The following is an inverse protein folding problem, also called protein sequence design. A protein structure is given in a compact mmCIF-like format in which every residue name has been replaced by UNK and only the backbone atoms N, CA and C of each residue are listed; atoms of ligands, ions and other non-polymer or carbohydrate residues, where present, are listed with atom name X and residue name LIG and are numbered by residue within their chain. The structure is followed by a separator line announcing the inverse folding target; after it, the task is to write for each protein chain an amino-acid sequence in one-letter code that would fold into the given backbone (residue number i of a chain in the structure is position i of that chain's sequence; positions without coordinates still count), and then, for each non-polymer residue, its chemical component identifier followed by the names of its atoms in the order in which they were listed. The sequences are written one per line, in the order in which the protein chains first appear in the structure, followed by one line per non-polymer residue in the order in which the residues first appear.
data_IF_857782010186
#
_entry.id   IF_857782010186
#
_cell.length_a   1.000
_cell.length_b   1.000
_cell.length_c   1.000
_cell.angle_alpha   90.00
_cell.angle_beta   90.00
_cell.angle_gamma   90.00
#
_symmetry.space_group_name_H-M   'P 1'
#
loop_
_entity.id
_entity.type
_entity.pdbx_description
1 polymer ?
#
# COMPACT_ATOMS: atom_id res chain seq x y z
N UNK A 1 24.78 -2.51 -1.92
CA UNK A 1 23.82 -2.01 -1.22
C UNK A 1 22.41 -2.36 -1.36
N UNK A 2 22.05 -2.98 0.04
CA UNK A 2 20.67 -3.88 0.06
C UNK A 2 19.56 -2.90 0.30
N UNK A 3 18.40 -3.00 -0.33
CA UNK A 3 17.36 -2.03 0.50
C UNK A 3 16.29 -3.04 0.69
N UNK A 4 15.87 -2.86 1.83
CA UNK A 4 14.47 -3.63 2.18
C UNK A 4 12.87 -2.72 1.56
N UNK A 5 12.38 -3.41 0.91
CA UNK A 5 11.36 -3.11 0.60
C UNK A 5 10.01 -3.29 0.84
N UNK A 6 9.03 -2.40 1.70
CA UNK A 6 8.02 -3.00 2.21
C UNK A 6 6.35 -2.62 1.65
N UNK A 7 5.75 -3.55 1.35
CA UNK A 7 4.19 -3.17 1.13
C UNK A 7 3.58 -2.30 1.96
N UNK A 8 2.32 -1.63 2.23
CA UNK A 8 2.08 -0.93 3.19
C UNK A 8 0.90 -1.11 3.88
N UNK A 9 0.17 -1.69 2.76
CA UNK A 9 -1.30 -2.65 3.25
C UNK A 9 -1.38 -3.69 3.83
N UNK A 10 -1.59 -4.06 5.40
CA UNK A 10 -1.48 -5.21 5.37
C UNK A 10 0.18 -5.87 5.85
N UNK A 11 0.78 -5.08 5.88
CA UNK A 11 2.52 -4.94 6.29
C UNK A 11 2.48 -4.56 6.90
N UNK A 12 2.46 -2.61 7.11
CA UNK A 12 2.93 -1.78 7.52
C UNK A 12 1.34 -0.70 8.50
N UNK A 13 0.36 -0.81 7.57
CA UNK A 13 -1.04 -0.78 8.22
C UNK A 13 -1.79 -2.17 8.61
N UNK A 14 -2.49 -1.44 9.49
CA UNK A 14 -3.78 -2.91 9.30
C UNK A 14 -5.00 -2.64 8.14
N UNK A 15 -5.05 -3.91 7.49
CA UNK A 15 -6.03 -3.98 6.53
C UNK A 15 -7.50 -3.03 7.55
N UNK A 16 -8.18 -2.37 6.25
CA UNK A 16 -9.37 -1.89 7.00
C UNK A 16 -10.25 -2.24 8.22
N UNK A 17 -10.58 -1.69 9.53
CA UNK A 17 -10.88 -2.45 10.16
C UNK A 17 -12.73 -2.82 10.08
N UNK A 18 -13.46 -2.91 9.91
CA UNK A 18 -14.87 -3.78 9.98
C UNK A 18 -15.71 -2.43 10.02
N UNK A 19 -15.36 -1.72 11.55
CA UNK A 19 -15.70 0.00 11.47
C UNK A 19 -15.94 0.67 11.00
N UNK A 20 -14.48 0.79 10.17
CA UNK A 20 -14.24 1.80 9.00
C UNK A 20 -14.85 1.26 7.88
N UNK A 21 -15.10 -0.21 7.33
CA UNK A 21 -15.74 -0.29 6.26
C UNK A 21 -17.33 -0.01 6.24
N UNK A 22 -18.02 0.16 7.48
CA UNK A 22 -19.22 0.14 7.99
C UNK A 22 -19.27 1.62 7.66
N UNK A 23 -18.22 2.31 8.05
CA UNK A 23 -18.48 4.13 8.20
C UNK A 23 -18.81 4.18 6.91
N UNK A 24 -17.73 4.07 5.96
CA UNK A 24 -17.73 4.40 4.49
C UNK A 24 -18.71 3.69 3.86
N UNK A 25 -19.32 2.43 3.76
CA UNK A 25 -20.74 1.51 3.24
C UNK A 25 -22.04 2.90 4.37
N UNK A 26 -21.99 3.29 5.43
CA UNK A 26 -23.17 4.10 5.87
C UNK A 26 -22.97 5.61 4.80
N UNK A 27 -21.38 5.86 4.52
CA UNK A 27 -21.30 7.52 3.80
C UNK A 27 -21.58 7.43 2.43
N UNK A 28 -21.67 5.60 2.07
CA UNK A 28 -22.30 5.54 0.41
C UNK A 28 -23.38 5.87 0.20
N UNK A 29 -24.50 5.66 1.53
CA UNK A 29 -25.90 5.09 1.10
C UNK A 29 -26.77 4.02 0.50
N UNK A 30 -25.57 3.35 0.33
CA UNK A 30 -25.96 1.99 -0.31
C UNK A 30 -25.53 0.87 0.36
N UNK A 31 -26.39 -0.50 0.20
CA UNK A 31 -26.62 -1.31 0.63
C UNK A 31 -24.86 -1.83 0.78
N UNK A 32 -24.20 -2.15 1.89
CA UNK A 32 -23.06 -2.40 2.24
C UNK A 32 -22.01 -3.40 1.54
N UNK A 33 -22.75 -4.60 1.13
CA UNK A 33 -22.21 -5.78 0.41
C UNK A 33 -22.11 -4.98 -0.55
N UNK A 34 -23.42 -4.30 -1.29
CA UNK A 34 -23.18 -3.90 -3.20
C UNK A 34 -22.07 -2.67 -3.10
N UNK A 35 -21.70 -1.76 -1.83
CA UNK A 35 -20.85 -0.55 -1.82
C UNK A 35 -19.31 -1.34 -2.05
N UNK A 36 -19.33 -2.37 -1.15
CA UNK A 36 -17.81 -3.57 -1.29
C UNK A 36 -17.53 -4.03 -2.15
N UNK A 37 -18.49 -4.56 -2.82
CA UNK A 37 -18.43 -5.39 -4.34
C UNK A 37 -18.11 -3.82 -5.93
N UNK A 38 -18.61 -2.98 -5.42
CA UNK A 38 -18.35 -1.67 -6.40
C UNK A 38 -16.82 -1.17 -5.89
N UNK A 39 -16.81 -1.03 -4.74
CA UNK A 39 -15.29 -0.26 -3.78
C UNK A 39 -14.07 -1.26 -4.44
N UNK A 40 -14.01 -2.31 -4.55
CA UNK A 40 -12.99 -2.90 -5.15
C UNK A 40 -13.24 -3.59 -6.26
N UNK A 41 -13.87 -2.87 -7.18
CA UNK A 41 -14.34 -3.55 -8.95
C UNK A 41 -13.32 -2.37 -9.67
N UNK A 42 -13.44 -1.07 -8.78
CA UNK A 42 -12.85 0.03 -9.48
C UNK A 42 -11.51 0.20 -8.58
N UNK A 43 -11.21 -0.13 -7.33
CA UNK A 43 -10.06 0.32 -7.10
C UNK A 43 -8.74 0.11 -7.42
N UNK A 44 -8.23 -1.12 -8.27
CA UNK A 44 -7.08 -0.86 -8.76
C UNK A 44 -6.72 0.03 -9.69
N UNK A 45 -7.70 0.09 -10.77
CA UNK A 45 -8.08 1.96 -11.47
C UNK A 45 -7.85 3.24 -10.81
N UNK A 46 -8.24 3.33 -9.51
CA UNK A 46 -7.83 4.07 -8.89
C UNK A 46 -6.56 4.19 -8.31
N UNK A 47 -6.29 3.14 -7.79
CA UNK A 47 -4.77 2.85 -7.04
C UNK A 47 -3.27 3.25 -8.54
N UNK A 48 -3.89 2.75 -9.49
CA UNK A 48 -2.61 3.32 -10.44
C UNK A 48 -2.89 4.72 -11.04
N UNK A 49 -4.09 4.93 -10.71
CA UNK A 49 -4.43 6.92 -11.83
C UNK A 49 -4.89 6.89 -12.91
N UNK A 50 -5.68 5.60 -13.25
CA UNK A 50 -6.99 5.09 -14.45
C UNK A 50 -7.63 6.22 -13.98
N UNK A 51 -7.98 6.32 -13.18
CA UNK A 51 -9.39 7.01 -12.49
C UNK A 51 -9.18 7.75 -11.58
N UNK A 52 -9.34 9.10 -11.67
CA UNK A 52 -8.99 10.47 -10.49
C UNK A 52 -10.28 9.79 -9.43
N UNK A 53 -10.05 10.77 -8.36
CA UNK A 53 -11.08 10.92 -6.89
C UNK A 53 -12.42 10.98 -7.28
N UNK A 54 -12.81 11.65 -8.39
CA UNK A 54 -14.63 12.04 -8.78
C UNK A 54 -14.67 11.21 -9.51
N UNK A 55 -13.90 10.66 -10.47
CA UNK A 55 -14.69 9.58 -11.90
C UNK A 55 -14.64 7.86 -11.22
N UNK A 56 -13.72 7.68 -9.54
CA UNK A 56 -14.02 6.40 -8.66
C UNK A 56 -15.37 6.59 -8.23
N UNK A 57 -15.08 7.75 -7.29
CA UNK A 57 -17.05 7.64 -6.66
C UNK A 57 -17.67 7.64 -7.33
N UNK A 58 -17.81 8.86 -8.09
CA UNK A 58 -18.48 8.52 -9.09
C UNK A 58 -19.19 6.86 -9.90
N UNK A 59 -18.39 6.34 -9.95
CA UNK A 59 -18.58 4.80 -11.12
C UNK A 59 -19.09 3.96 -9.40
N UNK A 60 -18.35 3.51 -8.56
CA UNK A 60 -19.23 4.12 -7.19
C UNK A 60 -20.72 4.05 -7.06
N UNK A 61 -20.97 4.48 -7.29
CA UNK A 61 -21.98 5.66 -6.62
C UNK A 61 -23.38 5.17 -7.85
N UNK A 62 -22.63 5.06 -9.11
CA UNK A 62 -23.54 4.50 -10.51
C UNK A 62 -24.17 3.13 -10.04
N UNK A 63 -22.39 2.24 -9.52
CA UNK A 63 -23.03 0.54 -9.27
C UNK A 63 -24.19 0.75 -8.16
N UNK A 64 -24.42 1.40 -7.57
CA UNK A 64 -25.16 1.82 -6.38
C UNK A 64 -26.87 2.21 -6.75
N UNK A 65 -26.60 2.90 -7.98
CA UNK A 65 -28.08 3.39 -8.60
C UNK A 65 -28.09 5.29 -8.04
N UNK A 66 -26.89 6.16 -7.59
CA UNK A 66 -26.50 7.13 -6.90
C UNK A 66 -25.60 8.12 -8.01
N UNK A 67 -25.80 9.25 -7.34
CA UNK A 67 -24.62 10.40 -8.06
C UNK A 67 -23.98 10.86 -7.05
N UNK A 68 -22.71 11.35 -6.25
CA UNK A 68 -22.56 12.11 -5.66
C UNK A 68 -21.83 13.30 -5.84
N UNK A 69 -22.53 14.54 -5.02
CA UNK A 69 -21.70 15.72 -5.03
C UNK A 69 -20.10 15.85 -4.91
N UNK A 70 -19.95 16.98 -5.10
CA UNK A 70 -18.01 17.07 -4.76
C UNK A 70 -18.24 17.11 -2.74
N UNK A 71 -18.86 17.48 -1.98
CA UNK A 71 -18.92 17.10 -0.82
C UNK A 71 -19.01 15.77 -0.20
N UNK A 72 -19.95 15.14 -1.01
CA UNK A 72 -20.23 13.45 -0.37
C UNK A 72 -18.73 12.69 -0.76
N UNK A 73 -18.00 12.93 -1.89
CA UNK A 73 -16.83 12.64 -2.61
C UNK A 73 -15.65 12.97 -1.95
N UNK A 74 -15.90 14.41 -1.39
CA UNK A 74 -14.78 14.50 -0.75
C UNK A 74 -14.97 13.59 0.72
N UNK A 75 -15.83 13.34 1.45
CA UNK A 75 -16.17 12.56 2.79
C UNK A 75 -15.35 11.34 2.50
N UNK A 76 -15.98 10.92 1.67
CA UNK A 76 -16.14 9.19 1.16
C UNK A 76 -14.57 9.45 0.82
N UNK A 77 -13.48 9.83 0.10
CA UNK A 77 -12.17 10.41 0.08
C UNK A 77 -11.13 10.15 1.43
N UNK A 78 -11.93 11.11 2.23
CA UNK A 78 -11.38 11.52 3.86
C UNK A 78 -11.73 10.00 5.07
N UNK A 79 -12.82 9.11 4.38
CA UNK A 79 -13.02 8.01 5.66
C UNK A 79 -11.61 6.92 4.50
N UNK A 80 -11.84 7.34 3.33
CA UNK A 80 -11.29 5.71 2.81
C UNK A 80 -9.54 6.19 2.99
N UNK A 81 -9.06 7.27 2.87
CA UNK A 81 -8.02 7.31 3.64
C UNK A 81 -7.60 7.33 4.91
N UNK A 82 -8.51 7.93 5.54
CA UNK A 82 -7.93 7.72 6.85
C UNK A 82 -7.88 5.95 7.43
N UNK A 83 -8.84 5.66 7.13
CA UNK A 83 -9.01 4.04 6.99
C UNK A 83 -7.90 3.24 6.93
N UNK A 84 -7.01 3.38 6.20
CA UNK A 84 -5.53 3.29 6.12
C UNK A 84 -4.25 3.59 6.86
N UNK A 85 -4.70 4.37 7.89
CA UNK A 85 -4.12 5.08 8.81
C UNK A 85 -3.05 4.49 9.80
N UNK A 86 -4.20 2.84 10.53
CA UNK A 86 -3.97 2.37 11.73
C UNK A 86 -2.50 1.39 11.50
N UNK A 87 -1.50 1.67 12.25
CA UNK A 87 -0.12 1.16 11.62
C UNK A 87 0.07 -0.17 12.59
N UNK A 88 0.47 -1.34 12.08
CA UNK A 88 1.03 -2.34 13.09
C UNK A 88 2.45 -2.31 13.71
N UNK A 89 1.95 -2.03 15.42
CA UNK A 89 3.01 -1.59 15.92
C UNK A 89 4.23 -2.67 15.75
N UNK A 90 4.19 -3.60 15.45
CA UNK A 90 5.13 -4.85 15.54
C UNK A 90 6.03 -4.61 14.08
N UNK A 91 5.59 -4.31 13.25
CA UNK A 91 6.43 -3.50 12.17
C UNK A 91 6.69 -2.24 12.12
N UNK A 92 6.09 -1.27 12.96
CA UNK A 92 7.15 -0.09 13.45
C UNK A 92 8.11 -0.27 14.27
N UNK A 93 8.00 -1.06 14.76
CA UNK A 93 9.41 -1.65 15.53
C UNK A 93 10.65 -2.51 14.60
N UNK A 94 9.85 -3.01 13.86
CA UNK A 94 10.73 -3.31 12.75
C UNK A 94 11.38 -2.63 12.41
N UNK A 95 10.57 -1.74 11.78
CA UNK A 95 10.82 -0.19 10.67
C UNK A 95 12.44 0.32 11.46
N UNK A 96 11.42 0.71 12.65
CA UNK A 96 12.48 1.66 13.67
C UNK A 96 14.27 0.72 13.67
N UNK A 97 14.21 -0.26 13.76
CA UNK A 97 15.42 -0.84 14.43
C UNK A 97 15.93 -1.43 13.13
N UNK A 98 15.76 -1.47 11.85
CA UNK A 98 16.53 -1.71 10.67
C UNK A 98 16.80 -0.26 10.37
N UNK A 99 16.30 1.02 10.22
CA UNK A 99 16.51 2.34 9.85
C UNK A 99 17.99 2.82 11.14
N UNK A 100 17.75 2.47 12.21
CA UNK A 100 18.74 2.61 13.38
C UNK A 100 19.92 1.87 13.50
N UNK A 101 19.90 0.76 12.60
CA UNK A 101 20.81 -0.08 11.98
C UNK A 101 21.42 0.63 10.74
N UNK A 102 20.45 1.61 10.07
CA UNK A 102 21.55 1.73 9.01
C UNK A 102 20.82 1.28 7.30
N UNK A 103 19.90 0.48 7.68
CA UNK A 103 19.64 -0.29 6.29
C UNK A 103 19.22 0.67 5.88
N UNK A 104 18.88 0.69 4.40
CA UNK A 104 18.19 1.69 3.25
C UNK A 104 16.84 0.92 3.30
N UNK A 105 15.81 1.49 3.75
CA UNK A 105 14.63 1.04 3.63
C UNK A 105 13.46 2.07 2.46
N UNK A 106 12.44 1.71 2.19
CA UNK A 106 11.75 1.85 1.06
C UNK A 106 10.16 1.41 0.87
N UNK A 107 9.39 1.91 0.45
CA UNK A 107 7.60 1.28 0.16
C UNK A 107 7.79 1.33 -1.23
N UNK A 108 7.52 0.63 -1.23
CA UNK A 108 6.23 0.16 -2.51
C UNK A 108 4.53 -0.44 -2.30
N UNK A 109 3.48 0.96 -2.90
CA UNK A 109 2.32 0.66 -2.38
C UNK A 109 1.54 0.60 -3.64
N UNK A 110 0.03 -0.03 -3.35
CA UNK A 110 -0.68 0.10 -4.42
C UNK A 110 -1.89 0.68 -3.75
N UNK A 111 -2.04 2.20 -4.22
CA UNK A 111 -2.47 3.47 -3.54
C UNK A 111 -2.65 4.63 -4.40
N UNK A 112 -4.32 4.70 -4.08
CA UNK A 112 -4.21 6.70 -4.61
C UNK A 112 -3.72 7.46 -4.09
N UNK A 113 -3.82 8.68 -4.71
CA UNK A 113 -3.07 10.10 -4.39
C UNK A 113 -3.27 10.27 -3.02
N UNK A 114 -4.33 10.25 -2.64
CA UNK A 114 -5.16 10.92 -1.36
C UNK A 114 -4.80 10.06 -0.31
N UNK A 115 -4.96 8.52 -0.11
CA UNK A 115 -4.41 7.68 0.27
C UNK A 115 -2.59 8.06 0.86
N UNK A 116 -2.03 8.14 -0.38
CA UNK A 116 -0.64 8.35 -0.73
C UNK A 116 -0.12 9.55 0.33
N UNK A 117 -0.69 10.74 -0.10
CA UNK A 117 -0.90 11.90 0.57
C UNK A 117 -0.78 11.92 2.61
N UNK A 118 -2.04 11.12 2.86
CA UNK A 118 -2.17 10.87 4.15
C UNK A 118 -1.33 9.61 4.56
N UNK A 119 -0.68 8.77 3.88
CA UNK A 119 0.61 8.35 4.44
C UNK A 119 1.99 8.98 4.34
N UNK A 120 2.23 10.02 3.59
CA UNK A 120 3.46 10.97 3.76
C UNK A 120 3.25 11.97 4.73
N UNK A 121 2.02 11.98 5.45
CA UNK A 121 1.78 12.80 6.96
C UNK A 121 2.51 12.16 8.14
N UNK A 122 2.71 10.74 8.29
CA UNK A 122 2.47 9.75 9.09
C UNK A 122 3.92 10.00 9.26
N UNK A 123 4.33 9.84 10.93
CA UNK A 123 5.64 10.03 11.94
C UNK A 123 6.46 8.79 10.69
N UNK A 124 6.22 7.54 10.66
CA UNK A 124 6.62 6.28 9.85
C UNK A 124 7.58 6.86 8.77
N UNK A 125 6.72 7.73 7.78
CA UNK A 125 7.08 7.64 6.41
C UNK A 125 8.65 8.27 6.80
N UNK A 126 8.85 8.98 7.91
CA UNK A 126 10.88 9.78 8.09
C UNK A 126 11.47 8.48 8.17
N UNK A 127 11.30 7.14 8.14
CA UNK A 127 11.96 6.39 8.09
C UNK A 127 12.34 5.66 6.84
N UNK A 128 11.70 6.05 5.91
CA UNK A 128 12.28 5.83 4.28
C UNK A 128 12.23 7.01 3.73
N UNK A 129 13.67 6.47 2.91
CA UNK A 129 14.07 7.37 1.51
C UNK A 129 13.21 7.57 0.60
N UNK A 130 12.52 6.38 0.02
CA UNK A 130 11.30 6.25 -1.08
C UNK A 130 10.11 6.07 -0.25
N UNK A 131 9.05 6.65 -0.88
CA UNK A 131 7.68 6.51 -0.63
C UNK A 131 7.41 6.12 -1.85
N UNK A 132 6.72 5.00 -2.87
CA UNK A 132 6.56 4.27 -3.97
C UNK A 132 5.15 4.44 -4.01
N UNK A 133 3.90 4.98 -4.72
CA UNK A 133 2.78 4.62 -4.77
C UNK A 133 2.81 4.72 -6.64
N UNK A 134 1.67 3.63 -6.35
CA UNK A 134 1.54 3.26 -7.81
C UNK A 134 0.58 4.31 -8.81
N UNK A 135 -0.39 5.10 -7.78
CA UNK A 135 -0.63 6.34 -8.59
C UNK A 135 0.22 6.90 -9.22
N UNK A 136 1.24 7.62 -8.29
CA UNK A 136 2.63 8.14 -8.98
C UNK A 136 3.19 7.50 -10.51
N UNK A 137 3.00 6.18 -9.82
CA UNK A 137 4.14 5.18 -11.69
C UNK A 137 2.78 5.29 -12.83
N UNK A 138 1.59 4.84 -12.17
CA UNK A 138 0.59 4.72 -12.77
C UNK A 138 0.48 3.27 -13.29
N UNK A 139 1.34 2.37 -12.55
CA UNK A 139 1.33 1.26 -12.90
C UNK A 139 1.42 0.74 -11.12
N UNK A 140 0.96 -0.69 -11.00
CA UNK A 140 0.58 -1.03 -10.13
C UNK A 140 0.93 -2.53 -10.17
N UNK A 141 1.15 -3.09 -8.61
CA UNK A 141 1.59 -4.56 -8.22
C UNK A 141 0.61 -5.26 -8.95
N UNK A 142 0.48 -6.19 -9.57
CA UNK A 142 1.76 -7.57 -9.91
C UNK A 142 2.58 -7.05 -10.76
N UNK A 143 2.32 -5.91 -11.74
CA UNK A 143 2.45 -5.43 -12.96
C UNK A 143 3.97 -5.77 -13.23
N UNK A 144 4.86 -6.00 -14.25
CA UNK A 144 6.09 -6.38 -14.28
C UNK A 144 6.98 -4.23 -13.99
N UNK A 145 6.29 -3.55 -14.79
CA UNK A 145 6.52 -2.15 -14.62
C UNK A 145 6.32 -1.59 -13.83
N UNK A 146 5.78 -1.85 -12.75
CA UNK A 146 5.22 -0.77 -11.31
C UNK A 146 6.58 -1.52 -10.82
N UNK A 147 7.72 -2.38 -10.31
CA UNK A 147 8.65 -2.94 -9.75
C UNK A 147 10.22 -2.66 -11.22
N UNK A 148 10.01 -2.40 -12.31
CA UNK A 148 11.00 -2.04 -12.76
C UNK A 148 11.08 -0.19 -12.43
N UNK A 149 10.48 0.37 -12.73
CA UNK A 149 10.02 1.52 -12.20
C UNK A 149 10.38 1.79 -10.48
N UNK A 150 10.10 1.48 -9.39
CA UNK A 150 10.87 1.05 -8.96
C UNK A 150 12.21 1.08 -8.37
N UNK A 151 12.95 -0.50 -9.03
CA UNK A 151 13.91 -0.61 -9.68
C UNK A 151 14.52 0.69 -9.27
N UNK A 152 14.45 1.27 -10.26
CA UNK A 152 14.91 2.58 -11.56
C UNK A 152 14.67 3.98 -10.34
N UNK A 153 13.57 4.28 -9.78
CA UNK A 153 13.97 5.04 -8.38
C UNK A 153 14.63 5.01 -7.37
N UNK A 154 14.70 3.18 -7.28
CA UNK A 154 15.76 3.23 -5.96
C UNK A 154 18.01 3.05 -6.42
N UNK A 155 17.93 3.08 -7.83
CA UNK A 155 18.74 2.73 -8.66
C UNK A 155 19.17 1.67 -7.80
N UNK A 156 18.69 0.75 -7.99
CA UNK A 156 19.03 -0.76 -7.66
C UNK A 156 19.16 -1.72 -8.58
N UNK A 157 19.78 -2.91 -8.66
CA UNK A 157 19.71 -3.99 -9.45
C UNK A 157 18.66 -5.08 -8.67
N UNK A 158 17.83 -6.08 -9.22
CA UNK A 158 16.51 -7.24 -8.16
C UNK A 158 17.37 -7.51 -7.17
N UNK A 159 18.63 -8.00 -7.68
CA UNK A 159 19.37 -8.97 -6.44
C UNK A 159 19.66 -8.06 -5.21
N UNK A 160 19.32 -6.80 -5.02
CA UNK A 160 20.37 -5.62 -4.37
C UNK A 160 18.56 -5.34 -3.36
N UNK A 161 17.71 -5.82 -4.13
CA UNK A 161 16.62 -5.52 -3.06
C UNK A 161 15.58 -6.95 -2.00
N UNK A 162 15.43 -6.41 -0.84
CA UNK A 162 14.48 -7.27 -0.50
C UNK A 162 12.87 -7.07 -0.55
N UNK A 163 12.13 -7.59 -0.71
CA UNK A 163 10.84 -7.25 -0.49
C UNK A 163 10.10 -7.96 -0.04
N UNK A 164 9.16 -7.15 0.83
CA UNK A 164 8.08 -7.73 2.02
C UNK A 164 6.57 -7.06 1.59
N UNK A 165 5.41 -8.05 0.80
CA UNK A 165 4.63 -8.37 0.93
C UNK A 165 3.49 -9.15 1.19
N UNK A 166 2.25 -8.63 1.64
CA UNK A 166 1.72 -10.07 2.28
C UNK A 166 0.83 -11.10 0.94
N UNK A 167 0.57 -10.12 0.03
CA UNK A 167 -0.20 -11.08 -0.98
C UNK A 167 1.10 -11.85 -2.00
N UNK A 168 0.88 -13.27 -2.24
CA UNK A 168 1.60 -14.58 -2.98
C UNK A 168 1.77 -13.68 -4.54
N UNK A 169 0.73 -13.51 -4.76
CA UNK A 169 1.15 -12.44 -6.72
C UNK A 169 2.18 -11.29 -6.50
N UNK A 170 1.89 -10.11 -5.89
CA UNK A 170 3.03 -9.15 -5.81
C UNK A 170 4.28 -10.12 -5.16
N UNK A 171 4.89 -11.14 -4.36
CA UNK A 171 6.29 -11.50 -3.94
C UNK A 171 6.27 -12.55 -5.36
N UNK A 172 5.47 -13.04 -5.79
CA UNK A 172 5.95 -14.13 -7.23
C UNK A 172 6.42 -13.26 -7.99
N UNK A 173 5.73 -12.18 -8.63
CA UNK A 173 5.75 -11.28 -9.76
C UNK A 173 7.64 -10.54 -9.34
N UNK A 174 7.84 -10.08 -7.87
CA UNK A 174 8.69 -10.06 -7.46
C UNK A 174 10.25 -10.74 -7.95
N UNK A 175 9.86 -11.98 -7.26
CA UNK A 175 10.88 -12.83 -7.82
C UNK A 175 10.97 -13.29 -9.32
N UNK A 176 10.05 -13.26 -9.94
CA UNK A 176 10.37 -13.68 -11.27
C UNK A 176 11.44 -12.27 -12.15
N UNK A 177 11.13 -11.13 -10.90
CA UNK A 177 12.41 -10.12 -11.26
C UNK A 177 13.73 -9.94 -11.10
N UNK A 178 14.01 -11.17 -10.28
CA UNK A 178 14.99 -11.45 -9.22
C UNK A 178 15.39 -10.55 -8.24
N UNK A 179 14.03 -10.51 -7.68
CA UNK A 179 14.58 -9.87 -5.88
C UNK A 179 13.96 -11.18 -4.96
N UNK A 180 14.84 -10.81 -4.04
CA UNK A 180 14.91 -11.63 -3.17
C UNK A 180 13.34 -11.10 -2.12
N UNK A 181 12.27 -11.79 -2.53
CA UNK A 181 10.94 -11.66 -1.92
C UNK A 181 9.92 -12.81 -0.84
N UNK A 182 9.23 -12.05 -0.13
CA UNK A 182 9.39 -13.01 0.98
C UNK A 182 7.48 -12.40 1.42
N UNK A 183 6.90 -13.54 1.68
CA UNK A 183 5.30 -13.32 1.89
C UNK A 183 5.63 -12.56 3.35
N UNK A 184 4.90 -11.46 3.87
CA UNK A 184 4.32 -10.99 5.18
C UNK A 184 3.68 -12.00 5.30
N UNK A 185 3.60 -12.74 7.18
CA UNK A 185 2.68 -12.83 7.46
C UNK A 185 2.40 -12.32 9.00
N UNK A 186 3.64 -11.87 9.73
CA UNK A 186 3.87 -11.08 10.91
C UNK A 186 5.46 -10.23 11.49
N UNK A 187 5.74 -9.16 11.74
CA UNK A 187 6.56 -8.95 11.84
C UNK A 187 7.80 -9.64 12.66
N UNK A 188 7.60 -10.73 13.27
CA UNK A 188 8.65 -11.42 13.98
C UNK A 188 9.03 -12.85 12.99
N UNK A 189 8.25 -12.95 12.27
CA UNK A 189 8.67 -13.85 10.71
C UNK A 189 9.41 -13.04 9.89
N UNK A 190 8.80 -11.75 9.57
CA UNK A 190 9.56 -10.93 8.38
C UNK A 190 10.91 -10.42 9.29
N UNK A 191 11.80 -10.59 10.66
CA UNK A 191 12.67 -9.99 11.13
C UNK A 191 13.52 -11.44 10.78
N UNK A 192 13.18 -12.68 11.08
CA UNK A 192 13.74 -13.84 10.97
C UNK A 192 14.15 -14.18 9.40
N UNK A 193 13.24 -14.04 8.51
CA UNK A 193 13.74 -13.72 7.11
C UNK A 193 15.05 -12.75 6.81
N UNK A 194 14.22 -11.39 6.98
CA UNK A 194 15.70 -10.81 6.76
C UNK A 194 17.14 -10.82 8.10
N UNK A 195 16.72 -11.31 8.55
CA UNK A 195 18.05 -11.97 9.42
C UNK A 195 19.12 -13.03 8.72
N UNK A 196 18.00 -13.67 7.93
CA UNK A 196 18.51 -15.26 7.18
C UNK A 196 19.63 -14.40 5.82
N UNK A 197 19.36 -13.50 5.19
CA UNK A 197 19.87 -12.31 4.71
C UNK A 197 21.02 -11.55 4.73
N UNK A 198 21.29 -11.67 6.38
CA UNK A 198 22.50 -10.40 7.38
C UNK A 198 21.64 -9.57 7.22
N UNK A 199 20.51 -8.96 7.23
CA UNK A 199 19.33 -7.94 7.79
C UNK A 199 19.34 -8.22 8.93
N UNK A 200 19.78 -7.43 10.17
CA UNK A 200 19.47 -7.22 11.25
C UNK A 200 18.62 -5.95 11.74
N UNK A 201 17.53 -6.15 12.28
CA UNK A 201 16.93 -4.84 13.33
C UNK A 201 17.65 -4.91 14.77
N UNK A 202 18.51 -3.91 14.71
CA UNK A 202 18.91 -3.67 15.95
C UNK A 202 18.23 -4.35 17.49
#
# INVERSE_FOLDING_TARGET
MTWVLFDYGGVICEPQSEADRARLARASGGPAADFEASYWRYRLDYDRAALDVTAYWQRVAADLGRSYSDPEIAELSRLDSTSWLTLQPGTVELITGLAAAGHRLAVLSNAPADVAEAVHALPVAGYFEHLVFSCALKSAKPDPECFQATLALLRAEPADVIFLDDRRDNVAAAAVLGMVSFQFTEAPAARADLARHGIAAG
#
